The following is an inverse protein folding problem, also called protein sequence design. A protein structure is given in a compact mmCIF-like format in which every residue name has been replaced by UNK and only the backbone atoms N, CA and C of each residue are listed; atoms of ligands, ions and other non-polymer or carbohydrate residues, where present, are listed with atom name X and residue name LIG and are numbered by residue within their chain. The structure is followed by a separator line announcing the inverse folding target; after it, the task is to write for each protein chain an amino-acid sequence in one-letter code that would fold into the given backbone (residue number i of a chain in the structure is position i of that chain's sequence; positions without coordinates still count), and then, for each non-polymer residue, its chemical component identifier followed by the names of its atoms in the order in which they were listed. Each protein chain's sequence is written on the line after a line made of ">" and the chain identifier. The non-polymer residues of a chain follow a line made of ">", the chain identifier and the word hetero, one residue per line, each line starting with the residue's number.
data_IF_923155287385
#
_entry.id   IF_923155287385
#
_cell.length_a   1.000
_cell.length_b   1.000
_cell.length_c   1.000
_cell.angle_alpha   90.00
_cell.angle_beta   90.00
_cell.angle_gamma   90.00
#
_symmetry.space_group_name_H-M   'P 1'
#
loop_
_entity.id
_entity.type
_entity.pdbx_description
1 polymer ?
#
# COMPACT_ATOMS: atom_id res chain seq x y z
N UNK A 1 -61.20 29.01 43.44
CA UNK A 1 -60.39 29.47 43.55
C UNK A 1 -58.79 28.33 43.41
N UNK A 2 -57.77 28.64 42.49
CA UNK A 2 -56.32 28.70 42.52
C UNK A 2 -56.06 28.21 41.07
N UNK A 3 -55.69 29.90 40.57
CA UNK A 3 -54.84 30.14 40.00
C UNK A 3 -53.52 29.84 39.48
N UNK A 4 -52.91 29.09 38.64
CA UNK A 4 -51.67 28.77 38.17
C UNK A 4 -51.10 29.46 36.73
N UNK A 5 -49.80 30.14 36.96
CA UNK A 5 -49.45 31.28 36.08
C UNK A 5 -48.98 30.82 34.37
N UNK A 6 -49.10 31.48 33.46
CA UNK A 6 -48.43 31.17 32.29
C UNK A 6 -46.86 31.78 32.13
N UNK A 7 -46.18 31.04 31.67
CA UNK A 7 -44.80 31.07 31.57
C UNK A 7 -44.38 31.02 30.32
N UNK A 8 -44.78 32.20 29.64
CA UNK A 8 -44.25 32.07 28.52
C UNK A 8 -42.39 31.46 28.29
N UNK A 9 -42.05 30.89 27.50
CA UNK A 9 -41.09 30.45 27.07
C UNK A 9 -40.59 31.36 25.46
N UNK A 10 -39.51 31.96 25.67
CA UNK A 10 -39.23 32.98 24.36
C UNK A 10 -37.78 31.58 24.10
N UNK A 11 -38.62 31.11 22.59
CA UNK A 11 -37.55 30.80 21.80
C UNK A 11 -37.27 31.52 21.37
N UNK A 12 -35.53 31.22 21.37
CA UNK A 12 -34.38 32.46 20.61
C UNK A 12 -33.66 31.50 19.69
N UNK A 13 -34.43 31.68 18.32
CA UNK A 13 -33.81 30.69 17.40
C UNK A 13 -32.27 31.20 16.64
N UNK A 14 -31.44 30.74 17.10
CA UNK A 14 -29.96 30.66 16.98
C UNK A 14 -29.66 29.97 15.94
N UNK A 15 -29.85 30.42 14.23
CA UNK A 15 -29.23 30.11 13.33
C UNK A 15 -27.68 30.16 13.17
N UNK A 16 -27.11 29.52 13.99
CA UNK A 16 -25.71 28.91 13.36
C UNK A 16 -25.64 28.67 11.57
N UNK A 17 -24.97 29.94 11.28
CA UNK A 17 -24.23 29.44 9.91
C UNK A 17 -23.27 28.75 9.85
N UNK A 18 -23.23 27.57 9.78
CA UNK A 18 -22.49 26.19 9.51
C UNK A 18 -21.34 26.76 8.13
N UNK A 19 -20.95 27.65 7.79
CA UNK A 19 -19.92 27.57 6.38
C UNK A 19 -18.65 25.92 6.75
N UNK A 20 -19.79 24.95 5.87
CA UNK A 20 -18.53 23.23 6.06
C UNK A 20 -18.21 24.12 4.70
N UNK A 21 -16.47 24.40 4.93
CA UNK A 21 -15.29 24.61 4.21
C UNK A 21 -15.08 23.13 4.14
N UNK A 22 -15.44 22.52 2.89
CA UNK A 22 -15.21 21.30 1.93
C UNK A 22 -13.84 21.40 1.66
N UNK A 23 -13.07 21.38 2.47
CA UNK A 23 -11.32 20.94 2.16
C UNK A 23 -11.42 19.19 1.61
N UNK A 24 -11.59 19.47 0.26
CA UNK A 24 -10.84 18.65 -0.95
C UNK A 24 -9.62 17.63 -0.03
N UNK A 25 -9.91 16.84 0.80
CA UNK A 25 -8.37 15.92 1.05
C UNK A 25 -8.30 15.55 -0.27
N UNK A 26 -6.92 16.21 -0.78
CA UNK A 26 -6.15 15.62 -1.86
C UNK A 26 -5.37 14.38 -1.28
N UNK A 27 -5.77 13.33 -1.62
CA UNK A 27 -4.52 11.84 -1.47
C UNK A 27 -2.98 12.27 -2.14
N UNK A 28 -2.70 11.79 -1.07
CA UNK A 28 -0.92 11.66 -1.03
C UNK A 28 -0.26 10.90 -3.11
N UNK A 29 0.47 11.79 -3.96
CA UNK A 29 0.67 11.21 -5.43
C UNK A 29 1.13 9.77 -5.14
N UNK A 30 1.12 8.95 -6.35
CA UNK A 30 1.97 7.63 -6.68
C UNK A 30 3.05 7.96 -7.53
N UNK A 31 4.19 7.37 -7.17
CA UNK A 31 5.21 8.07 -8.03
C UNK A 31 5.45 6.63 -8.72
N UNK A 32 4.73 7.03 -9.83
CA UNK A 32 4.62 6.15 -11.39
C UNK A 32 6.09 6.32 -11.89
N UNK A 33 6.88 5.29 -12.25
CA UNK A 33 7.60 5.44 -13.27
C UNK A 33 7.32 5.49 -14.37
N UNK A 34 7.77 7.21 -14.71
CA UNK A 34 7.62 7.39 -16.37
C UNK A 34 7.47 6.69 -17.42
N UNK A 35 6.78 6.14 -17.92
CA UNK A 35 6.47 5.42 -19.29
C UNK A 35 7.23 6.52 -20.34
N UNK A 36 8.55 6.02 -20.31
CA UNK A 36 9.25 6.65 -21.30
C UNK A 36 8.85 6.48 -22.47
N UNK A 37 8.87 7.28 -23.18
CA UNK A 37 8.51 7.41 -24.35
C UNK A 37 9.06 6.82 -25.51
N UNK A 38 8.90 5.32 -26.05
CA UNK A 38 9.40 4.43 -27.07
C UNK A 38 8.30 5.48 -27.97
N UNK A 39 9.29 5.98 -29.24
CA UNK A 39 8.99 6.95 -30.39
C UNK A 39 9.46 5.44 -31.44
N UNK A 40 8.47 4.97 -32.25
CA UNK A 40 8.88 4.02 -33.31
C UNK A 40 10.19 4.70 -34.35
N UNK A 41 11.46 5.08 -34.13
CA UNK A 41 12.35 5.55 -34.71
C UNK A 41 12.28 4.67 -36.28
N UNK A 42 12.50 5.49 -37.99
CA UNK A 42 12.46 4.75 -38.96
C UNK A 42 13.30 3.87 -39.24
N UNK A 43 12.90 3.07 -39.80
CA UNK A 43 13.62 1.23 -39.93
C UNK A 43 14.64 1.23 -40.56
N UNK A 44 15.73 1.14 -40.33
CA UNK A 44 17.01 0.60 -40.94
C UNK A 44 16.84 -0.82 -41.18
N UNK A 45 16.92 -1.11 -42.39
CA UNK A 45 17.19 -2.67 -43.15
C UNK A 45 17.89 -3.49 -42.39
N UNK A 46 17.68 -4.56 -41.80
CA UNK A 46 18.18 -5.64 -41.23
C UNK A 46 19.30 -6.52 -41.36
N UNK A 47 20.39 -7.24 -40.96
CA UNK A 47 21.13 -8.15 -41.32
C UNK A 47 20.59 -9.08 -40.31
N UNK A 48 20.89 -10.44 -41.39
CA UNK A 48 20.60 -11.81 -40.61
C UNK A 48 20.36 -12.33 -39.37
N UNK A 49 19.82 -13.28 -38.98
CA UNK A 49 19.59 -13.85 -38.10
C UNK A 49 20.40 -14.24 -36.80
N UNK A 50 20.85 -14.15 -35.94
CA UNK A 50 22.34 -14.79 -34.72
C UNK A 50 20.92 -15.43 -33.91
N UNK A 51 20.78 -16.89 -33.79
CA UNK A 51 20.21 -17.99 -33.03
C UNK A 51 20.58 -17.68 -31.59
N UNK A 52 20.18 -16.79 -30.61
CA UNK A 52 20.61 -16.76 -29.33
C UNK A 52 18.88 -16.77 -28.49
N UNK A 53 19.18 -17.93 -27.69
CA UNK A 53 18.17 -18.36 -26.63
C UNK A 53 17.86 -17.94 -26.00
N UNK A 54 16.04 -17.59 -26.16
CA UNK A 54 14.92 -16.79 -25.80
C UNK A 54 14.88 -17.62 -24.17
N UNK A 55 15.68 -16.76 -23.09
CA UNK A 55 15.07 -17.19 -21.88
C UNK A 55 14.29 -15.69 -21.66
N UNK A 56 13.34 -15.74 -20.83
CA UNK A 56 12.34 -14.71 -20.61
C UNK A 56 12.71 -13.36 -20.16
N UNK A 57 12.93 -12.30 -21.08
CA UNK A 57 13.36 -11.07 -20.34
C UNK A 57 13.61 -10.80 -19.22
N UNK A 58 13.67 -10.80 -18.01
CA UNK A 58 13.57 -9.75 -16.60
C UNK A 58 13.63 -8.78 -16.89
N UNK A 59 12.50 -7.47 -16.82
CA UNK A 59 12.01 -6.40 -16.57
C UNK A 59 12.90 -5.94 -15.57
N UNK A 60 13.80 -6.19 -15.43
CA UNK A 60 14.66 -4.72 -14.39
C UNK A 60 13.89 -3.23 -14.53
N UNK A 61 13.19 -3.38 -13.49
CA UNK A 61 12.84 -1.30 -13.60
C UNK A 61 13.80 -0.98 -13.41
N UNK A 62 13.85 0.14 -14.65
CA UNK A 62 14.99 1.67 -14.44
C UNK A 62 15.28 2.18 -12.96
N UNK A 63 16.57 1.66 -12.55
CA UNK A 63 17.23 2.13 -11.32
C UNK A 63 16.97 3.48 -11.41
N UNK A 64 16.34 4.51 -9.90
CA UNK A 64 15.80 6.13 -10.24
C UNK A 64 17.70 6.03 -10.23
N UNK A 65 17.79 7.62 -10.69
CA UNK A 65 18.56 8.34 -11.19
C UNK A 65 19.61 8.39 -9.59
N UNK A 66 20.57 8.14 -9.72
CA UNK A 66 21.58 8.39 -8.16
C UNK A 66 21.83 9.82 -8.17
N UNK A 67 21.42 10.11 -7.20
CA UNK A 67 21.22 11.33 -6.63
C UNK A 67 22.63 11.74 -6.01
N UNK A 68 22.79 12.74 -6.10
CA UNK A 68 24.44 12.93 -5.43
C UNK A 68 24.42 12.22 -3.96
N UNK A 69 25.62 11.94 -3.83
CA UNK A 69 25.90 11.07 -2.31
C UNK A 69 26.35 12.48 -0.92
N UNK A 70 25.03 13.31 -0.94
CA UNK A 70 25.18 14.06 0.05
C UNK A 70 24.39 13.32 1.51
N UNK A 71 24.64 12.98 2.18
CA UNK A 71 24.56 13.09 3.47
C UNK A 71 23.00 13.82 3.62
N UNK A 72 21.59 13.03 3.51
CA UNK A 72 20.34 13.78 3.61
C UNK A 72 20.36 14.90 4.63
N UNK A 73 20.53 16.46 3.84
CA UNK A 73 19.33 16.86 5.22
C UNK A 73 18.29 16.79 5.83
N UNK A 74 18.15 16.80 6.12
CA UNK A 74 16.61 16.66 7.27
C UNK A 74 16.08 14.93 7.69
N UNK A 75 16.91 13.82 7.63
CA UNK A 75 16.33 12.88 8.05
C UNK A 75 15.21 12.47 8.95
N UNK A 76 15.36 13.33 9.98
CA UNK A 76 14.23 12.85 11.21
C UNK A 76 12.94 13.82 10.76
N UNK A 77 13.04 14.85 9.68
CA UNK A 77 11.76 15.67 9.95
C UNK A 77 10.90 14.56 8.37
N UNK A 78 11.96 14.61 7.56
CA UNK A 78 11.51 13.62 6.27
C UNK A 78 11.13 12.15 7.40
N UNK A 79 11.49 11.70 8.02
CA UNK A 79 10.78 10.56 8.72
C UNK A 79 9.42 10.54 9.18
N UNK A 80 9.19 11.91 9.98
CA UNK A 80 8.05 12.25 10.93
C UNK A 80 6.84 12.54 9.45
N UNK A 81 7.02 13.15 8.39
CA UNK A 81 6.75 13.77 7.07
C UNK A 81 6.28 12.30 6.50
N UNK A 82 7.09 11.53 6.01
CA UNK A 82 6.63 9.93 5.80
C UNK A 82 5.81 9.30 6.54
N UNK A 83 5.83 9.20 7.70
CA UNK A 83 4.80 8.77 9.28
C UNK A 83 3.65 9.09 8.85
N UNK A 84 3.36 10.56 8.58
CA UNK A 84 1.90 11.57 7.94
C UNK A 84 1.48 11.25 6.88
N UNK A 85 2.27 10.97 5.66
CA UNK A 85 1.60 10.98 4.44
C UNK A 85 1.13 8.98 4.41
N UNK A 86 1.82 8.67 5.08
CA UNK A 86 1.49 7.15 5.19
C UNK A 86 0.07 6.84 5.98
N UNK A 87 -0.27 7.70 6.95
CA UNK A 87 -1.83 8.02 7.98
C UNK A 87 -2.45 8.64 6.59
N UNK A 88 -2.33 9.64 6.10
CA UNK A 88 -3.14 10.33 4.82
C UNK A 88 -3.61 9.36 4.32
N UNK A 89 -2.53 8.38 3.62
CA UNK A 89 -2.76 7.52 2.74
C UNK A 89 -3.68 6.43 2.96
N UNK A 90 -3.73 6.11 4.11
CA UNK A 90 -4.37 4.58 4.69
C UNK A 90 -5.44 4.92 4.89
N UNK A 91 -6.23 5.87 4.56
CA UNK A 91 -7.45 5.95 4.20
C UNK A 91 -7.96 5.77 3.15
N UNK A 92 -7.25 5.77 1.63
CA UNK A 92 -7.48 5.36 0.64
C UNK A 92 -6.85 4.10 0.55
N UNK A 93 -6.68 3.02 1.53
CA UNK A 93 -6.02 1.98 0.97
C UNK A 93 -7.17 1.32 0.82
N UNK A 94 -7.23 0.27 -0.27
CA UNK A 94 -8.25 -0.65 -0.55
C UNK A 94 -7.94 -2.00 -0.56
N UNK A 95 -8.51 -2.92 -0.25
CA UNK A 95 -8.84 -4.43 -0.58
C UNK A 95 -8.05 -4.74 -2.15
N UNK A 96 -7.61 -5.76 -2.24
CA UNK A 96 -7.06 -6.21 -4.08
C UNK A 96 -7.43 -7.60 -3.93
N UNK A 97 -6.40 -8.02 -4.69
CA UNK A 97 -6.78 -9.70 -5.26
C UNK A 97 -6.16 -10.42 -4.18
N UNK A 98 -5.76 -11.45 -3.82
CA UNK A 98 -6.27 -12.74 -2.68
C UNK A 98 -5.62 -13.84 -3.44
N UNK A 99 -4.69 -14.32 -3.50
CA UNK A 99 -4.16 -15.62 -3.95
C UNK A 99 -3.23 -16.29 -2.65
N UNK A 100 -3.10 -17.71 -3.54
CA UNK A 100 -2.16 -18.10 -2.37
C UNK A 100 -0.85 -18.62 -3.11
N UNK A 101 -0.05 -18.47 -2.15
CA UNK A 101 1.54 -18.76 -2.38
C UNK A 101 1.84 -19.74 -2.19
N UNK A 102 3.11 -20.59 -2.86
CA UNK A 102 3.83 -21.80 -2.45
C UNK A 102 5.27 -21.30 -2.16
N UNK A 103 5.92 -21.76 -1.14
CA UNK A 103 7.23 -21.12 -1.42
C UNK A 103 7.98 -22.86 -1.60
N UNK A 104 9.31 -23.19 -1.95
CA UNK A 104 9.94 -24.39 -2.40
C UNK A 104 10.06 -25.27 -1.13
N UNK A 105 10.12 -25.14 0.17
CA UNK A 105 10.26 -25.87 1.24
C UNK A 105 8.42 -26.31 1.65
N UNK A 106 7.40 -25.97 0.69
CA UNK A 106 6.45 -26.77 1.50
C UNK A 106 5.31 -25.35 1.68
N UNK A 107 6.36 -24.44 2.15
CA UNK A 107 5.25 -22.87 2.72
C UNK A 107 3.94 -23.07 2.06
N UNK A 108 3.16 -22.59 2.23
CA UNK A 108 1.66 -21.88 2.04
C UNK A 108 1.33 -20.83 2.86
N UNK A 109 0.76 -20.03 2.04
CA UNK A 109 0.40 -18.55 2.97
C UNK A 109 -0.35 -18.16 1.78
N UNK A 110 -1.18 -17.34 2.19
CA UNK A 110 -2.56 -16.52 1.77
C UNK A 110 -2.11 -14.94 1.17
N UNK A 111 -1.99 -14.43 0.04
CA UNK A 111 -1.28 -13.08 0.27
C UNK A 111 -3.04 -12.21 -0.39
N UNK A 112 -2.95 -11.46 0.04
CA UNK A 112 -4.20 -10.59 -0.07
C UNK A 112 -2.89 -8.87 -0.42
N UNK A 113 -3.44 -8.44 -1.16
CA UNK A 113 -2.65 -6.72 -2.03
C UNK A 113 -3.39 -5.89 -1.03
N UNK A 114 -2.89 -4.97 -0.47
CA UNK A 114 -3.20 -3.89 0.08
C UNK A 114 -2.90 -2.51 -1.65
N UNK A 115 -3.88 -2.20 -2.21
CA UNK A 115 -4.03 -1.28 -2.95
C UNK A 115 -4.54 0.35 -2.76
N UNK A 116 -3.36 0.85 -3.48
CA UNK A 116 -3.98 2.42 -3.14
C UNK A 116 -3.74 3.10 -4.59
N UNK A 117 -5.02 3.93 -4.96
CA UNK A 117 -4.97 4.35 -6.22
C UNK A 117 -5.18 3.16 -7.47
N UNK A 118 -5.39 2.17 -7.23
CA UNK A 118 -5.53 1.21 -8.35
C UNK A 118 -3.90 0.51 -8.78
N UNK A 119 -3.23 0.63 -7.83
CA UNK A 119 -2.00 0.39 -7.55
C UNK A 119 -1.29 -0.24 -6.25
N UNK A 120 -1.01 -1.98 -6.73
CA UNK A 120 0.12 -2.70 -5.47
C UNK A 120 0.57 -1.16 -4.84
N UNK A 121 0.55 -2.05 -3.35
CA UNK A 121 1.91 -0.77 -2.64
C UNK A 121 2.25 -1.94 -1.30
N UNK A 122 1.85 -3.28 -0.89
CA UNK A 122 2.13 -4.01 -0.15
C UNK A 122 1.36 -4.99 -0.25
N UNK A 123 1.52 -6.55 0.51
CA UNK A 123 0.63 -7.61 0.55
C UNK A 123 0.69 -7.72 2.08
N UNK A 124 -0.33 -8.21 2.38
CA UNK A 124 -0.64 -8.68 3.74
C UNK A 124 -0.83 -10.54 3.83
N UNK A 125 0.03 -11.12 4.99
CA UNK A 125 0.19 -12.77 4.86
C UNK A 125 -1.07 -13.13 5.68
N UNK A 126 -1.70 -14.41 5.62
CA UNK A 126 -2.25 -14.67 5.98
C UNK A 126 -1.78 -16.48 6.14
N UNK A 127 -2.70 -16.99 7.53
CA UNK A 127 -2.11 -18.66 7.45
C UNK A 127 -3.13 -19.31 6.65
N UNK A 128 -2.95 -20.32 5.73
CA UNK A 128 -4.17 -21.27 5.08
C UNK A 128 -5.18 -21.91 5.84
N UNK A 129 -4.50 -22.20 7.38
CA UNK A 129 -5.81 -23.02 8.16
C UNK A 129 -7.09 -22.28 8.27
N UNK A 130 -6.92 -21.26 9.36
CA UNK A 130 -7.90 -20.19 9.98
C UNK A 130 -7.72 -19.11 9.37
N UNK A 131 -6.74 -18.55 8.52
CA UNK A 131 -7.49 -17.24 7.58
C UNK A 131 -6.92 -16.22 8.86
N UNK A 132 -5.98 -16.31 9.48
CA UNK A 132 -5.66 -15.38 10.56
C UNK A 132 -4.58 -14.66 10.09
N UNK A 133 -4.52 -13.55 9.99
CA UNK A 133 -2.89 -12.42 9.27
C UNK A 133 -2.19 -12.71 10.38
N UNK A 134 -1.02 -12.93 9.56
CA UNK A 134 0.18 -13.27 9.72
C UNK A 134 1.00 -11.98 9.80
N UNK A 135 2.11 -12.17 11.08
CA UNK A 135 3.42 -11.08 11.29
C UNK A 135 4.25 -10.60 9.61
N UNK A 136 4.40 -10.01 9.56
CA UNK A 136 5.24 -9.54 8.13
C UNK A 136 6.61 -10.19 8.36
N UNK A 137 7.06 -11.09 7.16
CA UNK A 137 8.13 -11.87 7.16
C UNK A 137 8.12 -13.34 7.82
N UNK A 138 6.45 -13.73 8.04
CA UNK A 138 6.88 -14.94 8.88
C UNK A 138 5.71 -15.90 7.79
N UNK A 139 6.33 -17.31 7.74
CA UNK A 139 5.83 -18.20 6.81
C UNK A 139 5.84 -19.34 7.49
N UNK A 140 4.61 -19.55 7.55
CA UNK A 140 4.49 -21.49 7.97
C UNK A 140 4.54 -22.40 7.30
N UNK A 141 5.28 -23.61 7.80
CA UNK A 141 5.21 -24.54 6.89
C UNK A 141 4.63 -25.70 7.17
N UNK A 142 3.49 -25.61 6.29
CA UNK A 142 2.12 -26.56 6.24
C UNK A 142 2.24 -27.66 5.12
N UNK A 143 1.94 -28.96 5.12
CA UNK A 143 1.83 -29.77 4.45
C UNK A 143 0.28 -30.15 4.64
N UNK A 144 -0.31 -29.84 3.01
CA UNK A 144 -1.95 -29.90 2.97
C UNK A 144 -2.82 -29.58 3.40
N UNK A 145 -2.90 -28.45 3.77
CA UNK A 145 -3.84 -27.80 4.45
C UNK A 145 -4.97 -27.21 3.72
N UNK A 146 -6.04 -27.10 4.07
CA UNK A 146 -7.40 -26.33 3.35
C UNK A 146 -7.76 -25.28 3.67
N UNK A 147 -7.42 -24.64 2.26
CA UNK A 147 -7.27 -23.39 2.17
C UNK A 147 -8.68 -22.33 2.23
N UNK A 148 -8.66 -21.56 3.62
CA UNK A 148 -9.97 -20.64 3.43
C UNK A 148 -9.48 -19.09 2.69
N UNK A 149 -9.27 -19.71 1.18
CA UNK A 149 -9.46 -18.26 0.49
C UNK A 149 -10.70 -17.18 0.77
N UNK A 150 -11.43 -17.70 0.91
CA UNK A 150 -13.13 -16.88 0.52
C UNK A 150 -13.18 -16.40 1.84
N UNK A 151 -12.46 -16.68 3.15
CA UNK A 151 -12.77 -16.32 4.30
C UNK A 151 -11.71 -14.54 4.24
N UNK A 152 -10.54 -14.95 3.71
CA UNK A 152 -9.69 -14.08 4.23
C UNK A 152 -10.80 -13.07 3.40
N UNK A 153 -10.86 -13.02 1.82
CA UNK A 153 -11.65 -12.23 0.98
C UNK A 153 -12.94 -11.42 1.79
N UNK A 154 -13.58 -11.84 2.47
CA UNK A 154 -14.40 -11.82 3.26
C UNK A 154 -14.52 -10.62 4.39
N UNK A 155 -13.37 -10.88 5.14
CA UNK A 155 -12.69 -10.53 6.32
C UNK A 155 -11.89 -9.06 5.84
N UNK A 156 -11.11 -8.91 4.80
CA UNK A 156 -10.22 -8.01 4.61
C UNK A 156 -10.79 -7.05 4.28
N UNK A 157 -11.51 -6.41 4.06
CA UNK A 157 -12.40 -5.23 4.03
C UNK A 157 -12.48 -4.73 5.52
N UNK A 158 -12.79 -5.16 6.52
CA UNK A 158 -12.36 -4.95 7.87
C UNK A 158 -11.57 -5.40 8.43
N UNK A 159 -10.36 -5.57 8.07
CA UNK A 159 -8.96 -5.50 8.06
C UNK A 159 -8.50 -4.49 7.94
N UNK A 160 -8.50 -4.03 6.84
CA UNK A 160 -7.75 -2.68 5.92
C UNK A 160 -8.50 -1.10 6.67
N UNK A 161 -9.60 -1.54 7.41
CA UNK A 161 -10.02 -0.38 8.74
C UNK A 161 -9.37 -0.12 9.35
N UNK A 162 -8.76 -1.93 9.95
CA UNK A 162 -7.97 -1.64 11.51
C UNK A 162 -6.64 -1.47 11.25
N UNK A 163 -6.33 -1.23 10.38
CA UNK A 163 -5.07 -1.29 9.83
C UNK A 163 -4.49 0.32 10.48
N UNK A 164 -3.11 0.25 11.24
CA UNK A 164 -3.01 1.41 11.77
C UNK A 164 -1.22 1.57 11.24
N UNK A 165 -1.20 2.54 11.08
CA UNK A 165 0.55 3.37 10.92
C UNK A 165 1.31 3.47 12.56
N UNK A 166 2.69 2.95 12.51
CA UNK A 166 3.34 2.73 12.85
C UNK A 166 4.19 4.24 13.23
N UNK A 167 4.46 4.62 14.35
CA UNK A 167 5.41 6.28 14.49
C UNK A 167 6.82 4.88 14.45
N UNK A 168 7.46 4.34 13.38
CA UNK A 168 8.73 4.02 12.78
C UNK A 168 8.82 4.25 11.30
N UNK A 169 9.83 4.48 11.04
CA UNK A 169 10.30 5.24 9.23
C UNK A 169 12.08 4.79 9.70
N UNK A 170 11.47 3.56 8.73
CA UNK A 170 13.93 3.42 8.39
C UNK A 170 13.50 3.73 6.67
N UNK A 171 14.84 4.12 6.30
CA UNK A 171 15.16 4.73 5.88
C UNK A 171 16.44 3.82 4.88
N UNK A 172 15.92 3.15 3.70
CA UNK A 172 15.93 2.06 2.79
C UNK A 172 16.89 2.47 1.52
N UNK A 173 18.15 2.04 1.80
CA UNK A 173 19.39 2.05 0.22
C UNK A 173 19.07 0.81 0.04
N UNK A 174 19.07 0.19 -1.67
CA UNK A 174 19.67 1.31 -2.56
C UNK A 174 18.17 2.11 -3.22
N UNK A 175 16.72 2.09 -2.58
CA UNK A 175 15.77 1.85 -3.08
C UNK A 175 15.51 3.93 -2.97
N UNK A 176 16.57 4.84 -2.18
CA UNK A 176 15.41 5.81 -1.77
C UNK A 176 14.51 6.04 -1.21
N UNK A 177 14.07 5.23 -0.74
CA UNK A 177 12.79 5.07 0.15
C UNK A 177 12.78 4.97 1.64
N UNK A 178 11.32 5.80 2.52
CA UNK A 178 11.07 5.27 3.86
C UNK A 178 9.89 3.87 3.47
N UNK A 179 10.70 3.51 4.75
CA UNK A 179 9.36 2.01 5.35
C UNK A 179 8.80 2.50 6.36
N UNK A 180 7.57 2.13 6.16
CA UNK A 180 6.74 2.85 7.16
C UNK A 180 5.65 1.60 7.44
N UNK A 181 5.88 0.96 9.08
CA UNK A 181 5.11 -0.35 9.22
C UNK A 181 4.07 -0.23 9.68
N UNK A 182 2.72 -1.28 8.81
CA UNK A 182 1.78 -1.47 9.35
C UNK A 182 1.63 -2.20 10.33
N UNK A 183 0.35 -1.94 11.10
CA UNK A 183 0.63 -3.03 11.89
C UNK A 183 -1.23 -3.74 12.31
N UNK A 184 -1.64 -4.65 13.22
CA UNK A 184 -2.72 -5.27 13.48
C UNK A 184 -2.59 -5.64 14.85
N UNK A 185 -3.64 -4.75 15.70
CA UNK A 185 -3.15 -5.69 17.26
C UNK A 185 -1.78 -5.61 17.85
N UNK A 186 -1.31 -4.32 17.34
CA UNK A 186 0.45 -4.59 17.81
C UNK A 186 1.17 -5.67 17.20
N UNK A 187 0.92 -6.35 16.23
CA UNK A 187 2.00 -7.04 15.01
C UNK A 187 1.85 -6.02 14.04
N UNK A 188 3.20 -6.30 13.37
CA UNK A 188 3.50 -5.44 12.18
C UNK A 188 3.09 -6.89 10.92
N UNK A 189 2.38 -6.10 10.24
CA UNK A 189 1.61 -7.08 9.50
C UNK A 189 1.87 -6.90 7.65
N UNK A 190 2.34 -5.40 7.37
CA UNK A 190 2.50 -5.03 6.61
C UNK A 190 3.68 -3.72 6.32
N UNK A 191 4.28 -3.24 5.35
CA UNK A 191 5.37 -2.25 5.42
C UNK A 191 4.80 -1.42 3.50
N UNK A 192 4.38 -0.09 4.16
CA UNK A 192 4.50 0.75 2.78
C UNK A 192 5.84 1.46 2.38
N UNK A 193 6.22 1.79 1.19
CA UNK A 193 7.14 2.71 0.57
C UNK A 193 7.00 4.20 0.42
N UNK A 194 7.29 4.77 0.90
CA UNK A 194 7.97 6.37 0.59
C UNK A 194 8.67 6.67 -0.14
N UNK A 195 8.80 7.59 -1.21
CA UNK A 195 9.75 8.00 -1.87
C UNK A 195 10.42 9.29 -0.98
N UNK A 196 11.88 9.52 -1.34
CA UNK A 196 12.82 10.17 -0.09
C UNK A 196 12.60 11.63 -0.27
N UNK A 197 10.96 12.19 -0.84
CA UNK A 197 10.82 13.71 -0.80
C UNK A 197 9.53 13.68 0.09
N UNK A 198 9.33 12.67 1.22
CA UNK A 198 8.19 12.12 2.10
C UNK A 198 6.75 12.24 1.70
N UNK A 199 6.40 12.57 0.34
CA UNK A 199 5.75 12.67 -0.03
C UNK A 199 4.47 11.63 -0.99
N UNK A 200 5.95 11.14 -2.33
CA UNK A 200 5.19 9.88 -2.40
C UNK A 200 5.03 8.79 -2.31
N UNK A 201 4.15 8.19 -2.61
CA UNK A 201 3.58 6.21 -2.28
C UNK A 201 4.14 5.74 -3.38
N UNK A 202 5.51 4.69 -2.96
CA UNK A 202 6.29 3.76 -3.96
C UNK A 202 5.46 2.53 -4.29
N UNK A 203 4.86 2.37 -5.39
CA UNK A 203 4.76 1.15 -5.64
C UNK A 203 5.16 -0.35 -5.30
N UNK A 204 5.09 -1.04 -4.86
CA UNK A 204 5.10 -2.60 -4.52
C UNK A 204 5.49 -3.63 -5.50
N UNK A 205 6.68 -3.51 -6.65
CA UNK A 205 7.09 -4.11 -8.27
C UNK A 205 6.45 -5.45 -7.95
N UNK A 206 7.09 -6.24 -6.81
CA UNK A 206 7.29 -7.41 -6.91
C UNK A 206 5.84 -8.05 -6.34
N UNK A 207 4.81 -7.79 -5.68
CA UNK A 207 3.48 -7.74 -5.94
C UNK A 207 2.62 -7.18 -6.65
N UNK A 208 3.05 -6.37 -7.64
CA UNK A 208 2.44 -6.22 -8.81
C UNK A 208 2.52 -7.11 -9.56
N UNK A 209 4.07 -7.67 -9.52
CA UNK A 209 4.34 -9.18 -10.69
C UNK A 209 3.70 -10.36 -9.89
N UNK A 210 3.82 -10.34 -8.44
CA UNK A 210 2.98 -11.70 -7.88
C UNK A 210 1.49 -11.83 -8.47
N UNK A 211 0.74 -10.23 -8.28
CA UNK A 211 -0.52 -10.48 -8.61
C UNK A 211 -1.68 -10.85 -9.84
N UNK A 212 0.06 -10.11 -10.71
CA UNK A 212 -0.38 -10.35 -12.35
C UNK A 212 0.25 -12.04 -12.79
N UNK A 213 0.56 -12.66 -11.88
CA UNK A 213 1.07 -13.88 -12.28
C UNK A 213 0.04 -14.95 -11.47
N UNK A 214 -0.35 -14.39 -10.22
CA UNK A 214 -1.15 -15.60 -9.51
C UNK A 214 -2.58 -15.08 -8.87
N UNK A 215 -2.80 -13.68 -9.30
CA UNK A 215 -4.18 -12.79 -9.16
C UNK A 215 -5.29 -13.52 -9.69
N UNK A 216 -5.45 -14.87 -10.03
CA UNK A 216 -6.38 -14.70 -11.22
C UNK A 216 -7.36 -15.98 -10.45
#
# INVERSE_FOLDING_TARGET
>A
MKIFPLKALLSVLIIFGCVAQASSQQAPPVLLPDKAGIEPGPAAPVPAPVLQGSGPAVLIPPAPPPGPGSALPGIPENALRCIQTAREAKNFFTAGEVWVSRGPAGDQVIEAVIMYQGVPVSVLAFDTVDGAILPCGYRPRMFNAVVAVDRVKQELPGIMRDLNVLNGAEYCEPENSWVIPLAIRGRIVAHVKIYRDAVHILPDYAVARAMQTHGQ
#
